data_IF_133719790112
#
_entry.id   IF_133719790112
#
_cell.length_a   1.000
_cell.length_b   1.000
_cell.length_c   1.000
_cell.angle_alpha   90.00
_cell.angle_beta   90.00
_cell.angle_gamma   90.00
#
_symmetry.space_group_name_H-M   'P 1'
#
loop_
_entity.id
_entity.type
_entity.pdbx_description
1 polymer ?
#
# COMPACT_ATOMS: atom_id res chain seq x y z
N UNK A 1 12.95 -8.10 55.03
CA UNK A 1 13.83 -8.56 55.82
C UNK A 1 13.83 -10.02 54.58
N UNK A 2 15.55 -10.20 54.23
CA UNK A 2 15.49 -11.38 54.14
C UNK A 2 14.85 -12.27 52.52
N UNK A 3 16.37 -12.39 51.51
CA UNK A 3 17.68 -12.78 51.47
C UNK A 3 18.08 -14.04 50.26
N UNK A 4 18.08 -13.25 49.15
CA UNK A 4 19.55 -13.87 48.69
C UNK A 4 19.68 -15.30 48.45
N UNK A 5 20.07 -15.84 47.50
CA UNK A 5 21.22 -17.13 47.26
C UNK A 5 21.43 -17.34 45.63
N UNK A 6 22.67 -17.04 45.31
CA UNK A 6 23.66 -17.21 44.51
C UNK A 6 23.66 -18.84 44.40
N UNK A 7 23.49 -19.52 43.13
CA UNK A 7 25.39 -20.80 43.03
C UNK A 7 25.57 -20.57 41.60
N UNK A 8 27.02 -20.21 41.97
CA UNK A 8 28.16 -20.50 41.28
C UNK A 8 28.30 -22.31 40.97
N UNK A 9 28.75 -22.36 40.32
CA UNK A 9 29.46 -24.16 39.80
C UNK A 9 30.20 -23.92 38.06
N UNK A 10 31.54 -23.41 37.97
CA UNK A 10 32.67 -24.05 38.44
C UNK A 10 32.99 -25.17 37.19
N UNK A 11 33.70 -25.29 36.10
CA UNK A 11 35.28 -25.69 35.55
C UNK A 11 35.23 -27.01 35.76
N UNK A 12 35.61 -27.74 35.07
CA UNK A 12 36.85 -29.12 34.98
C UNK A 12 37.06 -28.60 33.53
N UNK A 13 38.24 -29.00 33.44
CA UNK A 13 39.73 -29.14 32.52
C UNK A 13 40.35 -29.75 32.40
N UNK A 14 40.20 -30.88 31.21
CA UNK A 14 41.12 -32.00 30.99
C UNK A 14 41.93 -31.95 29.87
N UNK A 15 43.16 -32.21 30.23
CA UNK A 15 44.33 -32.32 29.67
C UNK A 15 44.47 -33.94 29.33
N UNK A 16 45.30 -34.23 28.55
CA UNK A 16 46.03 -35.38 27.92
C UNK A 16 46.10 -35.82 26.16
N UNK A 17 46.85 -36.47 25.71
CA UNK A 17 48.37 -36.75 25.10
C UNK A 17 48.82 -37.15 24.29
N UNK A 18 49.97 -36.55 24.19
CA UNK A 18 51.12 -36.91 22.66
C UNK A 18 51.22 -38.60 23.19
N UNK A 19 51.74 -39.40 21.55
CA UNK A 19 52.04 -40.24 21.32
C UNK A 19 52.94 -40.34 20.15
N UNK A 20 54.07 -39.76 20.07
CA UNK A 20 55.32 -40.08 19.20
C UNK A 20 55.33 -41.28 19.25
N UNK A 21 55.96 -41.96 17.75
CA UNK A 21 56.90 -43.01 17.12
C UNK A 21 56.87 -42.87 15.77
N UNK A 22 57.78 -43.35 15.16
CA UNK A 22 58.99 -43.68 14.48
C UNK A 22 58.86 -44.58 12.91
N UNK A 23 59.67 -43.59 12.27
CA UNK A 23 60.13 -44.44 11.27
C UNK A 23 60.90 -45.55 11.44
N UNK A 24 61.21 -46.38 10.04
CA UNK A 24 62.71 -46.65 9.65
C UNK A 24 62.47 -46.30 8.24
N UNK A 25 64.02 -46.53 8.22
CA UNK A 25 64.77 -46.81 7.29
C UNK A 25 64.99 -47.31 5.57
N UNK A 26 64.93 -46.26 4.64
CA UNK A 26 66.12 -47.18 3.23
C UNK A 26 65.66 -48.55 2.86
N UNK A 27 65.60 -48.88 1.50
CA UNK A 27 66.53 -49.81 0.61
C UNK A 27 66.24 -48.28 -1.00
N UNK A 28 67.56 -48.25 -1.01
CA UNK A 28 68.07 -47.69 -2.48
C UNK A 28 67.76 -48.86 -3.80
N UNK A 29 67.40 -48.56 -4.94
CA UNK A 29 67.41 -49.13 -6.18
C UNK A 29 67.70 -48.37 -6.93
N UNK A 30 68.59 -48.88 -7.82
CA UNK A 30 68.49 -47.15 -9.28
C UNK A 30 67.98 -47.15 -10.53
N UNK A 31 68.30 -46.17 -10.99
CA UNK A 31 67.96 -45.59 -12.18
C UNK A 31 67.67 -46.26 -13.62
N UNK A 32 67.03 -46.03 -14.63
CA UNK A 32 66.23 -45.80 -15.95
C UNK A 32 65.82 -44.85 -15.97
N UNK A 33 66.58 -44.15 -16.41
CA UNK A 33 66.20 -42.95 -17.56
C UNK A 33 65.60 -43.28 -18.47
N UNK A 34 64.26 -42.51 -18.71
CA UNK A 34 63.43 -42.57 -20.10
C UNK A 34 63.51 -40.81 -20.11
N UNK A 35 63.30 -40.74 -21.89
CA UNK A 35 63.62 -38.94 -22.06
C UNK A 35 62.19 -38.17 -21.82
N UNK A 36 61.90 -37.43 -21.31
CA UNK A 36 61.36 -36.15 -21.40
C UNK A 36 60.02 -35.72 -22.49
N UNK A 37 59.19 -35.95 -22.35
CA UNK A 37 57.71 -35.89 -22.91
C UNK A 37 57.46 -34.75 -22.28
N UNK A 38 58.33 -32.86 -23.58
CA UNK A 38 57.71 -31.85 -23.66
C UNK A 38 56.23 -32.00 -23.48
N UNK A 39 55.94 -31.92 -21.93
CA UNK A 39 54.21 -31.21 -21.29
C UNK A 39 53.90 -29.90 -22.43
N UNK A 40 53.35 -29.46 -23.25
CA UNK A 40 52.98 -28.07 -23.91
C UNK A 40 51.87 -27.87 -22.80
N UNK A 41 53.04 -26.50 -22.25
CA UNK A 41 52.07 -25.59 -21.57
C UNK A 41 50.45 -25.39 -22.23
N UNK A 42 49.34 -25.75 -21.38
CA UNK A 42 48.37 -25.11 -21.65
C UNK A 42 47.94 -23.53 -21.39
N UNK A 43 47.48 -22.43 -21.87
CA UNK A 43 47.68 -21.50 -21.97
C UNK A 43 46.83 -21.18 -20.28
N UNK A 44 47.02 -21.07 -19.42
CA UNK A 44 46.84 -20.24 -18.38
C UNK A 44 45.32 -19.78 -18.78
N UNK A 45 43.87 -20.28 -18.67
CA UNK A 45 42.98 -19.19 -18.73
C UNK A 45 42.16 -18.10 -17.93
N UNK A 46 42.77 -17.36 -18.57
CA UNK A 46 42.79 -15.61 -17.76
C UNK A 46 41.53 -15.66 -17.83
N UNK A 47 41.75 -15.75 -16.51
CA UNK A 47 39.52 -14.76 -15.55
C UNK A 47 39.91 -13.88 -16.36
N UNK A 48 39.12 -13.65 -17.21
CA UNK A 48 39.06 -12.20 -17.40
C UNK A 48 37.60 -11.42 -16.22
N UNK A 49 38.26 -10.75 -15.19
CA UNK A 49 37.48 -10.21 -14.54
C UNK A 49 35.71 -9.77 -15.14
N UNK A 50 34.85 -9.84 -14.47
CA UNK A 50 34.27 -9.68 -14.92
C UNK A 50 33.92 -7.84 -14.76
N UNK A 51 33.72 -6.99 -15.83
CA UNK A 51 33.66 -5.54 -15.76
C UNK A 51 32.76 -5.39 -14.12
N UNK A 52 33.49 -4.10 -13.50
CA UNK A 52 32.59 -3.68 -12.48
C UNK A 52 31.17 -3.35 -12.57
N UNK A 53 30.30 -3.66 -12.02
CA UNK A 53 28.41 -3.53 -12.92
C UNK A 53 28.31 -1.96 -12.92
N UNK A 54 27.50 -1.52 -13.69
CA UNK A 54 27.32 -0.02 -13.88
C UNK A 54 26.12 0.31 -13.33
N UNK A 55 26.29 1.37 -12.09
CA UNK A 55 25.52 2.16 -11.78
C UNK A 55 24.75 3.14 -11.97
N UNK A 56 23.21 2.58 -12.36
CA UNK A 56 22.35 3.14 -12.94
C UNK A 56 21.51 4.06 -11.74
N UNK A 57 21.23 5.45 -11.40
CA UNK A 57 20.28 5.72 -10.46
C UNK A 57 18.96 6.07 -11.28
N UNK A 58 18.18 5.60 -11.10
CA UNK A 58 16.34 6.28 -11.53
C UNK A 58 15.88 6.85 -10.78
N UNK A 59 15.89 8.29 -10.93
CA UNK A 59 14.99 9.55 -9.86
C UNK A 59 13.42 9.39 -10.13
N UNK A 60 12.89 8.98 -8.89
CA UNK A 60 11.60 8.73 -8.65
C UNK A 60 11.20 10.51 -8.02
N UNK A 61 9.58 11.22 -9.00
CA UNK A 61 9.63 12.50 -8.45
C UNK A 61 8.21 12.09 -7.74
N UNK A 62 7.81 12.63 -7.48
CA UNK A 62 6.43 12.89 -6.42
C UNK A 62 6.20 14.42 -5.43
N UNK A 63 5.16 14.79 -5.33
CA UNK A 63 4.55 15.64 -4.52
C UNK A 63 4.32 15.14 -2.72
N UNK A 64 4.52 15.50 -1.74
CA UNK A 64 3.62 15.71 -0.33
C UNK A 64 3.14 16.60 0.58
N UNK A 65 1.65 16.33 0.60
CA UNK A 65 0.88 17.38 1.03
C UNK A 65 1.57 17.27 2.66
N UNK A 66 2.30 18.47 3.70
CA UNK A 66 3.58 18.27 3.86
C UNK A 66 2.22 19.18 5.29
N UNK A 67 1.17 19.62 4.99
CA UNK A 67 0.47 20.56 5.05
C UNK A 67 -0.77 20.72 4.49
N UNK A 68 -2.00 21.42 5.17
CA UNK A 68 -3.43 21.01 4.89
C UNK A 68 -4.20 20.10 4.81
N UNK A 69 -5.22 19.94 4.07
CA UNK A 69 -6.31 18.92 4.06
C UNK A 69 -5.96 17.19 4.12
N UNK A 70 -5.03 17.35 3.14
CA UNK A 70 -4.19 16.12 2.40
C UNK A 70 -2.88 15.13 3.42
N UNK A 71 -2.62 16.15 4.70
CA UNK A 71 -1.25 16.19 5.20
C UNK A 71 -0.77 14.89 5.60
N UNK A 72 -1.60 14.03 6.71
CA UNK A 72 -2.07 13.16 7.55
C UNK A 72 -1.89 11.54 6.67
N UNK A 73 -2.37 11.40 5.42
CA UNK A 73 -2.48 10.72 4.34
C UNK A 73 -1.24 10.47 3.75
N UNK A 74 -1.14 11.65 2.84
CA UNK A 74 0.10 11.90 1.99
C UNK A 74 0.95 11.45 2.56
N UNK A 75 1.41 12.05 4.03
CA UNK A 75 2.71 11.63 4.73
C UNK A 75 2.49 10.09 4.97
N UNK A 76 1.45 9.31 5.55
CA UNK A 76 1.18 7.92 5.36
C UNK A 76 1.90 7.56 4.22
N UNK A 77 1.24 8.08 2.47
CA UNK A 77 1.77 7.39 1.45
C UNK A 77 3.26 7.42 1.49
N UNK A 78 3.69 8.62 1.44
CA UNK A 78 5.20 9.14 1.42
C UNK A 78 6.03 7.87 2.50
N UNK A 79 5.76 7.97 3.33
CA UNK A 79 6.56 6.78 4.21
C UNK A 79 6.38 5.73 3.91
N UNK A 80 5.35 4.82 2.80
CA UNK A 80 5.45 3.71 2.37
C UNK A 80 6.53 3.05 1.08
N UNK A 81 6.40 4.53 0.46
CA UNK A 81 7.20 4.38 -0.34
C UNK A 81 8.66 4.71 -0.44
N UNK A 82 8.96 5.66 0.86
CA UNK A 82 10.35 5.77 1.47
C UNK A 82 11.00 4.29 2.32
N UNK A 83 10.26 3.61 3.07
CA UNK A 83 10.36 2.69 3.01
C UNK A 83 10.91 0.94 1.68
N UNK A 84 10.16 1.18 1.06
CA UNK A 84 10.68 0.49 -0.46
C UNK A 84 11.59 1.10 -0.90
N UNK A 85 11.72 2.51 -0.84
CA UNK A 85 13.07 2.47 -1.49
C UNK A 85 14.43 2.50 -0.75
N UNK A 86 14.36 2.70 0.49
CA UNK A 86 15.42 1.89 1.05
C UNK A 86 15.62 0.83 1.43
N UNK A 87 14.48 -0.26 1.52
CA UNK A 87 15.18 -1.75 1.20
C UNK A 87 15.58 -2.04 -0.04
N UNK A 88 15.09 -1.76 -1.23
CA UNK A 88 15.74 -2.16 -2.45
C UNK A 88 16.68 -1.84 -2.60
N UNK A 89 17.14 -0.37 -1.90
CA UNK A 89 18.53 0.35 -2.27
C UNK A 89 19.48 -0.32 -1.41
N UNK A 90 19.21 -0.78 -0.31
CA UNK A 90 20.10 -1.33 1.03
C UNK A 90 20.02 -2.75 0.27
N UNK A 91 19.55 -3.66 -0.12
CA UNK A 91 19.57 -4.91 -1.10
C UNK A 91 20.33 -4.89 -2.02
N UNK A 92 20.59 -3.76 -2.36
CA UNK A 92 22.00 -3.65 -3.53
C UNK A 92 21.28 -3.38 -4.95
N UNK A 93 20.14 -2.90 -4.89
CA UNK A 93 19.29 -2.56 -5.95
C UNK A 93 18.84 -3.51 -6.96
N UNK A 94 18.22 -3.00 -8.02
CA UNK A 94 18.02 -4.13 -9.10
C UNK A 94 18.98 -4.38 -10.45
N UNK A 95 19.43 -5.79 -10.17
CA UNK A 95 20.12 -6.43 -11.60
C UNK A 95 19.64 -6.74 -12.42
N UNK A 96 19.73 -5.58 -13.42
CA UNK A 96 19.71 -5.90 -14.75
C UNK A 96 20.58 -6.93 -15.64
N UNK A 97 19.79 -7.61 -16.98
CA UNK A 97 21.23 -9.18 -17.27
C UNK A 97 21.93 -8.41 -18.55
N UNK A 98 22.07 -6.79 -18.35
CA UNK A 98 23.61 -6.55 -19.01
C UNK A 98 24.70 -6.24 -18.02
N UNK A 99 24.10 -6.39 -17.12
CA UNK A 99 25.38 -5.95 -15.34
C UNK A 99 24.90 -4.56 -14.83
N UNK A 100 24.01 -4.04 -15.38
CA UNK A 100 23.76 -2.78 -15.06
C UNK A 100 22.74 -2.87 -12.93
N UNK A 101 23.59 -1.98 -12.33
CA UNK A 101 22.42 -1.97 -11.29
C UNK A 101 21.53 -0.71 -11.06
N UNK A 102 20.17 -1.24 -11.24
CA UNK A 102 19.84 0.14 -10.77
C UNK A 102 19.31 0.80 -9.57
N UNK A 103 19.53 2.02 -8.98
CA UNK A 103 19.48 2.31 -7.59
C UNK A 103 18.39 3.52 -7.95
N UNK A 104 17.91 3.95 -6.86
CA UNK A 104 16.58 4.97 -7.18
C UNK A 104 17.27 5.88 -5.33
N UNK A 105 16.36 7.39 -6.49
CA UNK A 105 16.77 8.53 -5.94
C UNK A 105 15.25 9.12 -5.64
N UNK A 106 15.10 9.87 -4.78
CA UNK A 106 13.63 10.79 -4.62
C UNK A 106 13.47 11.84 -4.99
N UNK A 107 12.99 12.72 -5.64
CA UNK A 107 12.57 14.14 -5.48
C UNK A 107 11.70 14.99 -5.01
N UNK A 108 11.08 15.49 -4.27
CA UNK A 108 9.92 15.39 -3.83
C UNK A 108 9.96 17.16 -3.13
N UNK A 109 8.50 17.83 -3.30
CA UNK A 109 8.66 18.77 -2.77
C UNK A 109 7.16 18.63 -2.21
N UNK A 110 6.90 19.97 -0.88
CA UNK A 110 5.55 20.68 -0.16
C UNK A 110 4.64 20.81 -1.39
N UNK A 111 3.12 20.09 -1.48
CA UNK A 111 2.19 20.26 -2.90
C UNK A 111 1.41 21.96 -1.89
N UNK A 112 1.36 21.71 -0.87
CA UNK A 112 0.26 22.09 0.80
C UNK A 112 -1.04 22.03 0.43
N UNK A 113 -1.37 20.87 -0.11
CA UNK A 113 -2.91 20.50 -0.63
C UNK A 113 -3.20 21.23 -1.46
N UNK A 114 -2.43 21.65 -2.51
CA UNK A 114 -3.01 22.89 -3.47
C UNK A 114 -2.90 22.19 -5.18
N UNK A 115 -3.58 22.84 -5.39
CA UNK A 115 -4.20 21.77 -7.24
C UNK A 115 -2.69 22.64 -8.39
N UNK A 116 -3.34 23.75 -8.17
CA UNK A 116 -1.87 24.49 -8.87
C UNK A 116 -0.72 24.31 -8.47
N UNK A 117 -0.53 24.13 -7.67
CA UNK A 117 1.13 23.88 -6.95
C UNK A 117 1.90 22.68 -7.33
N UNK A 118 0.85 21.64 -7.42
CA UNK A 118 0.99 20.28 -7.41
C UNK A 118 1.26 20.23 -9.03
N UNK A 119 0.62 20.92 -10.56
CA UNK A 119 0.96 21.16 -11.61
C UNK A 119 2.24 21.75 -11.75
N UNK A 120 2.53 23.16 -11.26
CA UNK A 120 3.66 23.60 -10.71
C UNK A 120 5.14 22.41 -10.78
N UNK A 121 4.99 21.96 -9.74
CA UNK A 121 5.76 21.26 -9.23
C UNK A 121 5.97 20.08 -9.76
N UNK A 122 5.25 19.45 -10.54
CA UNK A 122 5.37 18.21 -11.16
C UNK A 122 6.36 18.66 -12.53
N UNK A 123 5.38 19.89 -13.17
CA UNK A 123 6.42 20.59 -14.08
C UNK A 123 7.96 20.77 -14.03
N UNK A 124 8.07 21.24 -13.00
CA UNK A 124 9.61 21.19 -12.36
C UNK A 124 10.34 20.18 -12.46
N UNK A 125 9.59 18.91 -11.41
CA UNK A 125 10.19 17.86 -11.20
C UNK A 125 10.88 17.06 -12.58
N UNK A 126 9.60 17.31 -13.80
CA UNK A 126 9.78 16.69 -15.09
C UNK A 126 10.95 17.46 -15.63
N UNK A 127 11.15 18.81 -15.46
CA UNK A 127 12.13 19.54 -16.95
C UNK A 127 13.37 20.10 -16.15
N UNK A 128 13.35 20.11 -14.64
CA UNK A 128 14.55 20.82 -14.18
C UNK A 128 14.93 19.78 -13.70
N UNK A 129 14.46 18.43 -12.59
CA UNK A 129 15.02 17.98 -11.74
C UNK A 129 15.41 16.47 -12.69
N UNK A 130 14.64 16.07 -14.30
CA UNK A 130 14.71 14.91 -14.67
C UNK A 130 14.47 13.70 -14.05
N UNK A 131 13.04 13.81 -13.24
CA UNK A 131 12.25 12.83 -13.04
C UNK A 131 12.51 11.64 -14.19
N UNK A 132 12.98 10.28 -13.93
CA UNK A 132 12.23 8.93 -14.74
C UNK A 132 10.75 8.25 -14.65
N UNK A 133 10.76 8.40 -13.55
CA UNK A 133 9.05 8.10 -13.44
C UNK A 133 8.62 8.51 -11.82
N UNK A 134 7.42 8.81 -11.86
CA UNK A 134 6.16 9.56 -11.15
C UNK A 134 5.45 8.78 -10.11
N UNK A 135 5.47 8.93 -8.91
CA UNK A 135 4.29 8.72 -7.93
C UNK A 135 3.26 10.06 -7.68
N UNK A 136 2.07 9.58 -8.02
CA UNK A 136 0.88 10.29 -7.37
C UNK A 136 0.81 11.14 -6.11
N UNK A 137 0.41 12.66 -5.95
CA UNK A 137 0.33 13.28 -4.50
C UNK A 137 -0.75 12.05 -3.82
N UNK A 138 -1.01 12.38 -2.61
CA UNK A 138 -2.49 11.90 -2.64
C UNK A 138 -3.28 13.50 -2.23
N UNK A 139 -4.39 13.64 -3.04
CA UNK A 139 -5.74 12.61 -2.90
C UNK A 139 -6.09 12.29 -4.87
N UNK A 140 -7.47 12.23 -4.94
CA UNK A 140 -8.03 11.96 -6.32
C UNK A 140 -7.69 13.54 -6.83
N UNK A 141 -8.22 14.58 -6.43
CA UNK A 141 -8.10 15.76 -7.12
C UNK A 141 -6.90 16.08 -7.41
N UNK A 142 -5.44 16.15 -6.43
CA UNK A 142 -4.17 16.40 -6.61
C UNK A 142 -3.44 15.77 -7.86
N UNK A 143 -3.89 14.40 -7.60
CA UNK A 143 -3.46 13.15 -8.55
C UNK A 143 -3.80 13.46 -10.07
N UNK A 144 -5.57 14.13 -10.52
CA UNK A 144 -6.12 14.63 -11.69
C UNK A 144 -4.74 15.84 -11.96
N UNK A 145 -4.11 16.77 -11.11
CA UNK A 145 -3.82 17.93 -11.43
C UNK A 145 -2.26 17.29 -12.04
N UNK A 146 -1.82 16.48 -11.71
CA UNK A 146 -0.48 15.54 -11.66
C UNK A 146 -0.61 14.96 -13.17
N UNK A 147 -1.45 14.24 -12.83
CA UNK A 147 -1.66 13.39 -14.35
C UNK A 147 -1.91 14.32 -15.87
N UNK A 148 -2.70 15.50 -15.72
CA UNK A 148 -2.13 16.61 -16.68
C UNK A 148 -1.14 16.90 -17.50
N UNK A 149 -0.02 16.79 -16.28
CA UNK A 149 1.82 16.93 -16.14
C UNK A 149 2.48 15.80 -17.16
N UNK A 150 2.04 14.67 -16.16
CA UNK A 150 2.60 13.74 -16.63
C UNK A 150 2.46 13.04 -18.19
N UNK A 151 1.15 12.98 -18.25
CA UNK A 151 0.71 12.87 -19.87
C UNK A 151 1.02 13.58 -21.02
N UNK A 152 1.32 15.13 -20.60
CA UNK A 152 1.65 16.00 -21.43
C UNK A 152 3.11 15.49 -21.66
N UNK A 153 3.80 15.09 -20.83
CA UNK A 153 5.47 14.69 -20.44
C UNK A 153 5.80 13.27 -21.11
N UNK A 154 4.64 12.73 -21.69
CA UNK A 154 4.80 10.92 -21.74
C UNK A 154 5.70 10.55 -20.27
N UNK A 155 5.15 10.74 -19.58
CA UNK A 155 6.09 10.05 -17.80
C UNK A 155 5.03 9.45 -17.71
N UNK A 156 5.09 8.13 -17.26
CA UNK A 156 4.91 7.14 -16.26
C UNK A 156 4.52 7.72 -14.74
N UNK A 157 3.20 7.50 -14.29
CA UNK A 157 2.88 7.54 -12.97
C UNK A 157 1.98 6.53 -12.43
N UNK A 158 2.50 5.85 -11.56
CA UNK A 158 1.69 5.38 -10.56
C UNK A 158 1.42 5.62 -9.44
N UNK A 159 0.08 5.18 -8.81
CA UNK A 159 -1.02 5.79 -7.90
C UNK A 159 -1.53 4.87 -6.86
N UNK A 160 -1.34 5.39 -5.71
CA UNK A 160 -1.49 4.50 -4.35
C UNK A 160 -2.32 5.37 -3.54
N UNK A 161 -2.67 7.02 -4.38
CA UNK A 161 -3.11 7.54 -3.36
C UNK A 161 -5.00 8.54 -4.13
N UNK A 162 -5.29 7.98 -5.37
CA UNK A 162 -6.10 8.29 -6.00
C UNK A 162 -6.81 7.13 -6.40
N UNK A 163 -8.53 6.86 -6.36
CA UNK A 163 -9.52 5.71 -6.63
C UNK A 163 -10.53 6.20 -7.56
N UNK A 164 -10.40 7.86 -7.90
CA UNK A 164 -11.39 7.60 -9.20
C UNK A 164 -11.04 7.32 -10.74
N UNK A 165 -11.84 7.51 -11.26
CA UNK A 165 -11.88 6.43 -12.38
C UNK A 165 -11.93 7.64 -13.94
N UNK A 166 -12.36 8.72 -13.57
CA UNK A 166 -12.90 9.24 -14.80
C UNK A 166 -11.56 9.51 -15.41
N UNK A 167 -9.55 9.60 -14.74
CA UNK A 167 -8.70 10.11 -15.22
C UNK A 167 -8.37 8.85 -16.08
N UNK A 168 -9.04 7.81 -16.05
CA UNK A 168 -8.40 6.68 -17.25
C UNK A 168 -9.60 6.50 -18.39
N UNK A 169 -10.62 7.46 -18.43
CA UNK A 169 -12.03 7.41 -19.13
C UNK A 169 -10.84 8.42 -20.49
N UNK A 170 -10.08 8.85 -20.54
CA UNK A 170 -9.93 9.88 -21.42
C UNK A 170 -8.61 9.47 -22.05
N UNK A 171 -8.57 8.26 -22.39
CA UNK A 171 -7.53 8.05 -23.06
C UNK A 171 -6.03 8.04 -22.71
N UNK A 172 -5.60 8.11 -21.52
CA UNK A 172 -4.92 8.36 -20.90
C UNK A 172 -3.75 6.96 -21.04
N UNK A 173 -2.73 7.26 -21.46
CA UNK A 173 -1.93 5.91 -21.10
C UNK A 173 -0.51 6.09 -20.11
N UNK A 174 -0.62 7.13 -19.88
CA UNK A 174 0.72 7.26 -18.82
C UNK A 174 0.73 6.44 -16.82
N UNK A 175 -1.02 6.43 -16.67
CA UNK A 175 -1.14 5.96 -15.12
C UNK A 175 -1.73 5.06 -15.04
N UNK A 176 -1.00 4.54 -14.28
CA UNK A 176 -1.63 3.10 -13.53
C UNK A 176 -2.02 3.03 -11.86
N UNK A 177 -3.16 2.71 -11.34
CA UNK A 177 -3.53 2.67 -10.27
C UNK A 177 -4.00 1.45 -9.52
N UNK A 178 -3.00 1.52 -8.18
CA UNK A 178 -2.64 0.23 -7.50
C UNK A 178 -4.11 -0.24 -6.83
N UNK A 179 -5.16 1.36 -5.91
CA UNK A 179 -6.47 1.33 -5.60
C UNK A 179 -7.32 0.68 -5.69
N UNK A 180 -8.47 -0.55 -5.08
CA UNK A 180 -9.51 -0.11 -6.18
C UNK A 180 -10.14 0.64 -6.67
N UNK A 181 -10.53 0.97 -7.66
CA UNK A 181 -11.37 2.23 -8.41
C UNK A 181 -13.09 2.46 -7.48
N UNK A 182 -12.89 3.95 -7.61
CA UNK A 182 -13.76 5.06 -6.61
C UNK A 182 -15.06 4.23 -6.47
N UNK A 183 -15.64 3.52 -8.24
CA UNK A 183 -16.63 3.29 -8.30
C UNK A 183 -17.47 2.30 -7.27
N UNK A 184 -16.41 1.43 -7.13
CA UNK A 184 -16.48 0.27 -6.49
C UNK A 184 -15.71 -0.08 -4.80
N UNK A 185 -15.33 1.20 -4.17
CA UNK A 185 -15.00 1.31 -2.99
C UNK A 185 -16.21 0.52 -1.98
N UNK A 186 -17.56 1.19 -2.05
CA UNK A 186 -18.25 1.00 -0.90
C UNK A 186 -19.06 -0.30 -1.19
N UNK A 187 -18.95 -1.12 -2.81
CA UNK A 187 -19.33 -2.60 -2.90
C UNK A 187 -19.60 -3.35 -1.97
N UNK A 188 -18.31 -3.77 -0.80
CA UNK A 188 -18.40 -4.89 -0.11
C UNK A 188 -19.02 -4.78 1.32
N UNK A 189 -19.21 -3.30 1.10
CA UNK A 189 -19.93 -2.73 2.49
C UNK A 189 -21.57 -2.87 2.31
N UNK A 190 -22.17 -2.37 0.97
CA UNK A 190 -23.43 -2.70 0.43
C UNK A 190 -23.54 -4.67 0.27
N UNK A 191 -23.02 -5.29 0.44
CA UNK A 191 -22.62 -6.71 -0.13
C UNK A 191 -22.95 -7.26 1.58
N UNK A 192 -22.78 -6.38 2.59
CA UNK A 192 -22.15 -7.02 3.64
C UNK A 192 -23.92 -6.51 4.45
N UNK A 193 -24.37 -5.54 4.12
CA UNK A 193 -25.50 -4.34 4.87
C UNK A 193 -26.37 -5.31 3.64
N UNK A 194 -26.39 -6.09 3.02
CA UNK A 194 -27.63 -7.18 2.28
C UNK A 194 -27.95 -8.20 3.05
N UNK A 195 -26.92 -8.75 3.48
CA UNK A 195 -26.90 -9.77 4.12
C UNK A 195 -27.09 -9.69 5.87
N UNK A 196 -27.00 -8.61 6.08
CA UNK A 196 -27.66 -8.43 7.66
C UNK A 196 -28.73 -7.78 7.70
N UNK A 197 -29.02 -6.55 7.13
CA UNK A 197 -30.59 -5.81 7.22
C UNK A 197 -30.79 -5.25 5.82
N UNK A 198 -31.45 -6.22 5.19
CA UNK A 198 -31.72 -6.02 3.32
C UNK A 198 -32.76 -4.76 3.07
N UNK A 199 -33.60 -3.98 4.45
CA UNK A 199 -34.93 -3.29 5.07
C UNK A 199 -34.08 -1.89 5.24
N UNK A 200 -32.22 -1.74 5.26
CA UNK A 200 -31.97 -0.98 6.18
C UNK A 200 -32.38 0.35 5.21
N UNK A 201 -32.60 1.63 5.59
CA UNK A 201 -33.01 2.80 5.01
C UNK A 201 -31.65 3.73 4.81
N UNK A 202 -30.61 4.06 4.04
CA UNK A 202 -29.84 4.66 3.79
C UNK A 202 -29.73 5.77 3.51
N UNK A 203 -28.90 6.94 4.49
CA UNK A 203 -28.20 8.05 4.12
C UNK A 203 -27.46 8.20 3.39
N UNK A 204 -27.04 9.05 2.20
CA UNK A 204 -25.21 9.15 1.47
C UNK A 204 -24.90 10.81 2.26
N UNK A 205 -23.84 10.79 2.65
CA UNK A 205 -23.41 11.94 3.09
C UNK A 205 -22.11 12.05 2.80
N UNK A 206 -21.59 12.89 1.95
CA UNK A 206 -20.42 13.00 1.16
C UNK A 206 -19.62 14.42 1.31
N UNK A 207 -18.11 14.48 1.31
CA UNK A 207 -17.13 15.56 0.61
C UNK A 207 -17.66 15.84 -0.51
N UNK A 208 -18.09 17.21 -1.47
CA UNK A 208 -17.92 17.41 -2.79
C UNK A 208 -16.53 17.57 -3.47
N UNK A 209 -15.87 16.51 -2.93
CA UNK A 209 -14.44 16.60 -3.64
C UNK A 209 -14.47 15.21 -4.78
N UNK A 210 -13.44 15.21 -6.02
CA UNK A 210 -13.45 14.22 -6.71
C UNK A 210 -13.54 13.08 -6.50
N UNK A 211 -12.83 12.12 -5.61
CA UNK A 211 -13.09 11.45 -5.02
C UNK A 211 -14.03 10.74 -4.24
N UNK A 212 -14.64 11.16 -3.26
CA UNK A 212 -16.16 11.29 -2.80
C UNK A 212 -17.07 11.16 -3.64
N UNK A 213 -16.86 11.96 -4.45
CA UNK A 213 -17.75 12.00 -5.59
C UNK A 213 -17.93 10.78 -6.48
N UNK A 214 -16.44 10.63 -6.80
CA UNK A 214 -16.78 9.17 -7.88
C UNK A 214 -17.46 7.82 -6.46
N UNK A 215 -16.91 7.76 -5.35
CA UNK A 215 -17.09 6.79 -4.79
C UNK A 215 -18.93 6.67 -4.53
N UNK A 216 -19.53 8.08 -4.67
CA UNK A 216 -20.98 7.51 -4.63
C UNK A 216 -21.82 7.76 -5.89
N UNK A 217 -21.35 8.34 -7.30
CA UNK A 217 -21.78 7.48 -8.35
C UNK A 217 -21.53 6.13 -8.67
N UNK A 218 -20.65 5.68 -8.43
CA UNK A 218 -20.82 4.14 -8.32
C UNK A 218 -21.60 3.72 -7.69
N UNK A 219 -21.55 4.13 -6.00
CA UNK A 219 -22.05 3.16 -4.94
C UNK A 219 -24.08 3.20 -5.27
N UNK A 220 -24.60 4.50 -5.74
CA UNK A 220 -26.09 4.41 -6.12
C UNK A 220 -26.42 3.62 -6.71
N UNK A 221 -26.12 3.59 -7.89
CA UNK A 221 -26.54 2.62 -9.01
C UNK A 221 -26.58 1.21 -8.15
N UNK A 222 -25.56 0.78 -7.02
CA UNK A 222 -25.43 -0.41 -7.28
C UNK A 222 -26.35 -0.47 -5.75
N UNK A 223 -26.74 0.25 -4.79
CA UNK A 223 -27.77 0.64 -3.64
C UNK A 223 -29.12 0.13 -4.58
N UNK A 224 -29.25 1.00 -5.51
CA UNK A 224 -30.52 0.51 -6.83
C UNK A 224 -30.58 -0.71 -7.01
N UNK A 225 -29.74 -1.78 -7.61
CA UNK A 225 -29.62 -2.97 -7.99
C UNK A 225 -29.68 -3.83 -6.75
N UNK A 226 -29.38 -3.23 -5.29
CA UNK A 226 -29.72 -4.63 -4.39
C UNK A 226 -30.92 -4.33 -3.91
N UNK A 227 -31.66 -2.92 -4.14
CA UNK A 227 -33.10 -3.12 -3.72
C UNK A 227 -32.94 -2.14 -2.35
N UNK A 228 -31.86 -1.23 -2.11
CA UNK A 228 -31.85 -0.37 -0.84
C UNK A 228 -32.45 1.12 -1.24
N UNK A 229 -33.70 1.20 0.12
CA UNK A 229 -33.70 2.88 -0.12
C UNK A 229 -32.98 3.92 0.63
N UNK A 230 -32.80 4.93 -0.55
CA UNK A 230 -31.90 5.69 -0.19
C UNK A 230 -32.90 7.22 0.00
N UNK A 231 -32.90 7.17 1.85
CA UNK A 231 -34.11 8.16 2.16
C UNK A 231 -32.87 9.99 2.23
N UNK A 232 -32.03 9.84 2.02
CA UNK A 232 -30.75 11.12 1.89
C UNK A 232 -29.82 11.09 1.23
N UNK A 233 -29.48 12.33 0.07
CA UNK A 233 -28.34 12.29 -0.25
C UNK A 233 -27.94 13.67 -0.13
N UNK A 234 -26.97 14.31 0.50
CA UNK A 234 -26.91 15.46 0.99
C UNK A 234 -24.95 16.04 0.91
N UNK A 235 -24.26 16.34 -0.08
CA UNK A 235 -23.00 16.73 -0.38
C UNK A 235 -22.76 18.21 0.63
N UNK A 236 -21.71 18.29 1.20
CA UNK A 236 -20.87 18.81 2.01
C UNK A 236 -19.20 19.88 1.30
N UNK A 237 -19.10 21.17 1.32
CA UNK A 237 -17.79 21.54 1.36
C UNK A 237 -16.84 20.91 1.94
N UNK A 238 -15.48 21.12 1.45
CA UNK A 238 -14.00 20.64 1.95
C UNK A 238 -13.80 20.98 2.90
N UNK A 239 -14.11 22.06 3.42
CA UNK A 239 -14.00 23.06 4.72
C UNK A 239 -14.71 23.24 5.53
N UNK A 240 -15.96 21.81 5.81
CA UNK A 240 -16.65 21.96 6.32
C UNK A 240 -16.08 21.38 7.82
N UNK A 241 -16.33 22.67 8.91
CA UNK A 241 -16.24 21.92 10.03
C UNK A 241 -17.27 22.25 11.23
N UNK A 242 -18.76 22.55 11.13
CA UNK A 242 -19.79 22.32 11.33
C UNK A 242 -20.73 21.62 10.34
N UNK A 243 -21.18 20.05 11.25
CA UNK A 243 -21.74 19.10 10.67
C UNK A 243 -23.45 19.43 11.45
N UNK A 244 -23.74 20.26 11.75
CA UNK A 244 -24.78 19.80 12.70
C UNK A 244 -25.93 20.37 11.09
N UNK A 245 -25.88 21.06 10.11
CA UNK A 245 -27.46 21.27 9.42
C UNK A 245 -26.87 19.82 8.86
N UNK A 246 -26.39 19.31 8.30
CA UNK A 246 -26.18 17.93 7.58
C UNK A 246 -26.66 17.36 8.90
N UNK A 247 -25.93 16.56 10.25
CA UNK A 247 -26.73 15.76 10.72
C UNK A 247 -28.31 16.10 11.58
N UNK A 248 -29.08 17.41 11.21
CA UNK A 248 -29.76 17.75 11.12
C UNK A 248 -31.11 17.25 9.83
N UNK A 249 -30.72 17.24 8.78
CA UNK A 249 -31.31 16.33 7.91
C UNK A 249 -31.00 15.02 8.01
N UNK A 250 -30.10 14.40 8.43
CA UNK A 250 -29.92 12.90 8.73
C UNK A 250 -30.84 12.38 9.34
N UNK A 251 -31.06 13.10 10.46
CA UNK A 251 -32.26 12.85 11.26
C UNK A 251 -33.04 12.43 11.32
N UNK A 252 -33.74 14.24 11.03
CA UNK A 252 -35.19 14.11 10.05
C UNK A 252 -35.72 12.89 8.71
N UNK A 253 -34.61 12.59 8.22
CA UNK A 253 -34.27 11.50 6.70
C UNK A 253 -34.65 10.04 6.96
N UNK A 254 -35.16 9.93 8.92
CA UNK A 254 -35.27 8.56 9.18
C UNK A 254 -34.34 7.36 8.92
N UNK A 255 -33.15 7.74 8.37
CA UNK A 255 -32.68 6.87 7.78
C UNK A 255 -31.48 6.06 8.80
N UNK A 256 -31.20 4.59 8.80
CA UNK A 256 -30.71 3.64 9.90
C UNK A 256 -29.20 3.41 9.74
N UNK A 257 -28.73 4.14 8.18
CA UNK A 257 -27.54 3.30 7.64
C UNK A 257 -27.09 5.05 7.35
N UNK A 258 -25.76 4.92 7.60
CA UNK A 258 -24.66 6.26 7.12
C UNK A 258 -23.51 5.51 6.23
N UNK A 259 -23.70 5.89 4.77
CA UNK A 259 -22.75 6.21 3.81
C UNK A 259 -21.87 7.24 3.18
N UNK A 260 -20.63 7.43 3.12
CA UNK A 260 -20.32 8.53 3.00
C UNK A 260 -19.23 9.25 3.66
N UNK A 261 -18.91 10.45 3.69
CA UNK A 261 -17.58 10.93 4.40
C UNK A 261 -16.63 11.35 2.99
N UNK A 262 -15.66 12.08 3.66
CA UNK A 262 -14.63 12.00 2.72
C UNK A 262 -13.27 11.57 3.09
N UNK A 263 -12.45 12.78 3.24
CA UNK A 263 -10.97 12.73 3.70
C UNK A 263 -10.76 12.30 5.44
N UNK A 264 -9.58 12.24 5.95
CA UNK A 264 -9.17 12.13 7.75
C UNK A 264 -9.70 13.60 8.21
N UNK A 265 -9.75 14.29 7.84
CA UNK A 265 -10.32 15.47 9.23
C UNK A 265 -11.79 16.10 9.25
N UNK A 266 -12.03 16.30 8.17
CA UNK A 266 -13.87 15.90 8.00
C UNK A 266 -14.32 14.76 8.24
N UNK A 267 -13.83 13.37 8.12
CA UNK A 267 -14.82 11.98 8.42
C UNK A 267 -14.09 12.23 9.78
N UNK A 268 -13.38 12.26 10.57
CA UNK A 268 -12.92 12.73 12.20
C UNK A 268 -14.02 13.52 13.06
N UNK A 269 -14.17 14.65 12.17
CA UNK A 269 -15.10 16.04 12.74
C UNK A 269 -16.27 15.39 12.50
N UNK A 270 -16.75 14.58 11.59
CA UNK A 270 -18.24 14.07 11.60
C UNK A 270 -18.68 13.45 12.09
N UNK A 271 -17.90 12.39 12.49
CA UNK A 271 -17.88 11.30 13.24
C UNK A 271 -18.03 11.33 14.84
N UNK A 272 -17.46 12.64 15.23
CA UNK A 272 -17.45 13.22 16.86
C UNK A 272 -18.38 13.75 16.70
N UNK A 273 -18.80 14.70 15.71
CA UNK A 273 -20.39 15.26 15.92
C UNK A 273 -21.33 14.83 15.97
N UNK A 274 -21.58 13.60 15.24
CA UNK A 274 -22.31 12.56 15.22
C UNK A 274 -22.63 11.68 16.92
N UNK A 275 -21.74 11.53 17.62
CA UNK A 275 -21.77 10.96 18.78
C UNK A 275 -22.13 12.03 19.60
N UNK A 276 -21.63 13.06 19.54
CA UNK A 276 -22.29 14.36 20.80
C UNK A 276 -23.38 14.94 20.55
N UNK A 277 -24.00 14.92 19.50
CA UNK A 277 -25.49 15.03 19.49
C UNK A 277 -26.20 13.67 19.40
N UNK A 278 -25.69 12.10 19.78
CA UNK A 278 -26.21 11.31 20.10
C UNK A 278 -26.86 10.42 18.89
N UNK A 279 -26.64 10.27 17.57
CA UNK A 279 -27.28 10.09 16.57
C UNK A 279 -27.66 8.84 16.58
N UNK A 280 -28.60 7.87 16.70
CA UNK A 280 -28.57 6.63 16.64
C UNK A 280 -28.70 5.97 15.47
N UNK A 281 -27.65 5.53 15.24
CA UNK A 281 -27.64 4.70 13.47
C UNK A 281 -27.48 3.55 13.70
N UNK A 282 -28.35 2.54 13.50
CA UNK A 282 -27.78 0.87 13.54
C UNK A 282 -26.31 0.69 12.91
N UNK A 283 -25.57 1.21 11.58
CA UNK A 283 -24.17 1.36 11.15
C UNK A 283 -24.04 2.51 10.15
N UNK A 284 -22.55 2.71 10.72
CA UNK A 284 -21.86 4.07 9.97
C UNK A 284 -20.43 3.14 9.45
N UNK A 285 -20.58 3.52 7.97
CA UNK A 285 -19.13 3.26 7.15
C UNK A 285 -18.72 4.87 6.55
N UNK A 286 -17.55 5.03 7.12
CA UNK A 286 -17.22 6.44 6.56
C UNK A 286 -16.02 6.21 5.78
N UNK A 287 -15.66 6.74 4.68
CA UNK A 287 -14.32 6.77 3.42
C UNK A 287 -13.39 6.09 4.14
N UNK A 288 -12.20 7.62 4.33
CA UNK A 288 -10.55 7.43 4.85
C UNK A 288 -10.82 7.91 6.13
N UNK A 289 -11.28 8.40 7.04
CA UNK A 289 -11.02 8.36 8.19
C UNK A 289 -11.28 7.42 9.23
N UNK A 290 -12.00 6.75 9.24
CA UNK A 290 -11.78 5.30 10.10
C UNK A 290 -10.52 4.26 9.70
N UNK A 291 -10.21 4.52 8.32
CA UNK A 291 -8.66 3.32 8.55
C UNK A 291 -7.45 4.12 8.86
N UNK A 292 -7.16 5.18 9.33
CA UNK A 292 -6.56 6.03 10.11
C UNK A 292 -6.02 5.38 11.41
N UNK A 293 -4.77 5.31 11.73
CA UNK A 293 -4.27 5.19 13.15
C UNK A 293 -4.41 5.77 14.28
N UNK A 294 -4.56 6.91 13.98
CA UNK A 294 -5.18 8.30 14.94
C UNK A 294 -6.70 8.20 15.63
N UNK A 295 -7.80 7.35 14.23
CA UNK A 295 -9.05 7.66 14.16
C UNK A 295 -9.46 7.26 15.96
N UNK A 296 -8.82 6.26 16.65
CA UNK A 296 -9.65 5.85 17.88
C UNK A 296 -8.55 6.80 18.97
N UNK A 297 -7.91 7.74 18.67
CA UNK A 297 -8.23 9.13 19.76
C UNK A 297 -9.35 9.79 19.99
N UNK A 298 -10.61 9.68 19.05
CA UNK A 298 -12.02 10.08 19.24
C UNK A 298 -12.25 9.33 20.44
N UNK A 299 -11.84 7.96 20.94
CA UNK A 299 -12.72 7.35 21.86
C UNK A 299 -13.61 7.27 21.73
N UNK A 300 -14.68 6.81 22.30
CA UNK A 300 -16.24 6.32 22.58
C UNK A 300 -16.55 6.67 20.76
N UNK A 301 -16.41 7.68 20.50
CA UNK A 301 -16.76 8.16 19.06
C UNK A 301 -16.38 7.52 17.67
N UNK A 302 -15.14 6.86 18.23
CA UNK A 302 -14.56 6.10 17.04
C UNK A 302 -15.78 4.47 17.22
N UNK A 303 -15.93 4.01 18.22
CA UNK A 303 -16.70 3.07 18.56
C UNK A 303 -17.80 2.25 17.54
N UNK A 304 -17.43 1.26 16.94
CA UNK A 304 -18.84 0.96 15.60
C UNK A 304 -18.31 1.73 14.44
N UNK A 305 -17.75 2.89 14.24
CA UNK A 305 -17.58 3.57 13.07
C UNK A 305 -16.97 1.99 11.84
N UNK A 306 -17.21 1.85 10.99
CA UNK A 306 -16.73 1.08 9.76
C UNK A 306 -16.04 2.30 9.06
N UNK A 307 -15.34 1.17 8.11
CA UNK A 307 -14.71 1.94 6.51
C UNK A 307 -14.54 0.77 5.46
N UNK A 308 -14.46 1.06 4.29
CA UNK A 308 -13.81 0.26 3.33
C UNK A 308 -12.51 0.53 3.32
N UNK A 309 -11.82 -0.30 2.99
CA UNK A 309 -9.97 -0.47 3.03
C UNK A 309 -9.46 -1.42 2.49
N UNK A 310 -8.76 -0.48 1.96
CA UNK A 310 -8.12 -0.91 0.59
C UNK A 310 -6.96 -2.13 0.97
N UNK A 311 -6.06 -2.41 2.57
CA UNK A 311 -5.58 -3.38 3.00
C UNK A 311 -5.70 -3.62 4.34
N UNK A 312 -5.65 -4.37 4.64
CA UNK A 312 -5.72 -4.73 6.53
C UNK A 312 -4.63 -5.78 7.12
N UNK A 313 -3.50 -6.01 8.02
CA UNK A 313 -2.86 -6.65 8.61
C UNK A 313 -3.45 -7.95 8.35
N UNK A 314 -4.81 -7.62 9.17
CA UNK A 314 -5.51 -8.78 9.67
C UNK A 314 -5.64 -10.36 8.57
N UNK A 315 -6.24 -9.50 7.50
CA UNK A 315 -6.76 -9.87 6.20
C UNK A 315 -5.46 -9.66 5.06
N UNK A 316 -4.37 -9.85 5.19
CA UNK A 316 -3.08 -9.40 4.20
C UNK A 316 -3.02 -10.94 3.42
N UNK A 317 -3.02 -10.69 2.37
CA UNK A 317 -2.42 -11.69 1.22
C UNK A 317 -1.74 -12.60 1.23
N UNK A 318 -1.58 -14.02 0.76
CA UNK A 318 -0.76 -15.02 0.79
C UNK A 318 -0.19 -15.77 -0.06
N UNK A 319 1.23 -16.34 0.03
CA UNK A 319 1.53 -16.96 -1.22
C UNK A 319 0.77 -17.80 -1.55
N UNK A 320 -0.22 -18.75 -0.41
CA UNK A 320 -1.01 -19.88 -0.28
C UNK A 320 -1.84 -19.68 -1.73
N UNK A 321 -2.41 -18.15 -1.36
CA UNK A 321 -3.73 -17.81 -2.13
C UNK A 321 -3.71 -17.70 -3.64
N UNK A 322 -1.83 -16.76 -3.69
CA UNK A 322 -1.62 -16.57 -5.37
C UNK A 322 -1.67 -17.67 -6.02
N UNK A 323 -1.06 -19.11 -4.94
CA UNK A 323 -0.41 -20.47 -5.88
C UNK A 323 -1.89 -20.55 -5.86
N UNK A 324 -3.34 -20.92 -5.48
CA UNK A 324 -4.57 -21.40 -5.38
C UNK A 324 -5.29 -20.66 -6.88
N UNK A 325 -4.85 -19.28 -6.96
CA UNK A 325 -5.00 -18.72 -7.56
C UNK A 325 -4.51 -18.35 -9.37
N UNK A 326 -3.43 -19.37 -9.33
CA UNK A 326 -2.34 -19.52 -10.74
C UNK A 326 -1.48 -18.47 -11.04
N UNK A 327 -1.69 -17.10 -9.45
CA UNK A 327 -0.63 -16.17 -9.89
C UNK A 327 0.37 -16.35 -9.12
N UNK A 328 1.74 -15.30 -10.17
CA UNK A 328 2.81 -15.21 -9.17
C UNK A 328 2.95 -14.33 -8.10
N UNK A 329 3.55 -15.07 -6.84
CA UNK A 329 3.79 -14.24 -5.65
C UNK A 329 4.68 -12.93 -6.26
N UNK A 330 4.67 -11.77 -5.58
CA UNK A 330 5.66 -11.00 -5.99
C UNK A 330 6.00 -10.25 -4.55
N UNK A 331 6.85 -9.95 -3.98
CA UNK A 331 7.37 -9.06 -2.90
C UNK A 331 7.17 -9.68 -1.64
N UNK A 332 7.62 -8.88 -0.16
CA UNK A 332 7.61 -9.57 1.12
C UNK A 332 5.88 -9.69 1.50
N UNK A 333 5.93 -10.86 2.69
CA UNK A 333 4.73 -10.92 3.45
C UNK A 333 3.86 -9.43 3.97
N UNK A 334 2.71 -9.50 4.39
CA UNK A 334 2.47 -8.54 4.80
C UNK A 334 2.75 -8.09 6.54
N UNK A 335 3.05 -9.45 6.99
CA UNK A 335 3.77 -9.23 8.33
C UNK A 335 5.24 -8.86 8.27
N UNK A 336 5.98 -8.94 7.52
CA UNK A 336 7.19 -8.71 6.90
C UNK A 336 7.13 -7.15 6.49
N UNK A 337 6.28 -6.99 5.73
CA UNK A 337 5.94 -5.33 5.32
C UNK A 337 5.57 -4.43 6.63
N UNK A 338 4.69 -5.02 7.69
CA UNK A 338 4.31 -4.58 8.73
C UNK A 338 5.54 -4.30 9.83
N UNK A 339 6.21 -5.38 9.84
CA UNK A 339 7.54 -5.71 10.91
C UNK A 339 8.23 -4.14 10.72
N UNK A 340 8.96 -4.08 9.13
CA UNK A 340 9.69 -3.54 8.79
C UNK A 340 9.11 -2.02 9.04
N UNK A 341 7.78 -1.40 8.61
CA UNK A 341 7.29 -0.23 8.81
C UNK A 341 7.59 0.19 10.66
N UNK A 342 7.12 -0.90 11.18
CA UNK A 342 7.01 -0.34 13.15
C UNK A 342 8.41 -0.65 13.27
N UNK A 343 9.16 -0.58 12.96
CA UNK A 343 10.83 -0.96 13.11
C UNK A 343 11.20 0.55 12.42
N UNK A 344 10.99 1.20 11.34
CA UNK A 344 11.04 2.34 10.97
C UNK A 344 10.53 3.85 11.43
N UNK A 345 9.42 3.08 12.24
CA UNK A 345 8.45 4.65 12.55
C UNK A 345 7.85 4.58 13.85
N UNK A 346 7.98 3.77 14.54
CA UNK A 346 7.03 2.82 15.64
C UNK A 346 5.99 3.04 15.58
N UNK A 347 5.14 2.75 14.16
CA UNK A 347 3.92 3.50 14.17
C UNK A 347 3.17 1.97 13.40
N UNK A 348 1.89 1.53 13.53
CA UNK A 348 1.53 0.22 13.08
C UNK A 348 0.98 0.86 11.01
N UNK A 349 1.86 0.49 10.14
CA UNK A 349 1.22 0.37 9.00
C UNK A 349 -0.46 0.49 8.94
N UNK A 350 -0.99 1.63 7.69
CA UNK A 350 -1.88 1.84 7.44
C UNK A 350 -1.78 1.43 5.81
N UNK A 351 -3.83 0.86 5.40
CA UNK A 351 -3.28 0.87 3.85
C UNK A 351 -2.98 2.19 3.08
N UNK A 352 -2.56 3.36 3.10
CA UNK A 352 -2.25 4.52 2.25
C UNK A 352 -0.22 4.17 2.78
N UNK A 353 0.22 3.46 3.80
CA UNK A 353 1.55 3.01 4.04
C UNK A 353 1.45 1.90 2.67
N UNK A 354 0.55 1.27 2.74
CA UNK A 354 1.07 -0.38 1.87
C UNK A 354 0.71 -0.02 0.73
N UNK A 355 -0.24 1.11 0.24
CA UNK A 355 -0.07 1.34 -0.98
C UNK A 355 0.72 2.23 -1.56
N UNK A 356 1.25 3.20 -0.90
CA UNK A 356 2.94 3.69 -0.76
C UNK A 356 3.86 2.56 -1.45
N UNK A 357 4.52 2.07 -0.60
CA UNK A 357 5.01 0.97 -0.67
C UNK A 357 4.91 0.24 -2.13
N UNK A 358 3.72 -0.13 -2.19
CA UNK A 358 3.29 -0.94 -3.56
C UNK A 358 3.40 0.04 -4.64
N UNK A 359 3.45 0.88 -4.79
CA UNK A 359 4.01 2.04 -5.84
C UNK A 359 5.49 1.27 -6.81
N UNK A 360 6.30 1.81 -5.49
CA UNK A 360 7.41 1.52 -5.35
C UNK A 360 7.64 0.09 -5.66
N UNK A 361 6.97 -1.70 -5.22
CA UNK A 361 7.49 -2.15 -4.98
C UNK A 361 6.82 -3.07 -7.18
N UNK A 362 5.69 -1.85 -7.29
CA UNK A 362 4.73 -2.36 -8.53
C UNK A 362 6.00 -2.15 -9.55
N UNK A 363 6.63 -1.08 -8.98
CA UNK A 363 7.85 -0.21 -10.62
C UNK A 363 9.06 -0.94 -10.20
N UNK A 364 9.43 -1.71 -9.28
CA UNK A 364 10.44 -2.63 -9.40
C UNK A 364 10.31 -3.92 -9.97
N UNK A 365 9.25 -4.56 -9.76
CA UNK A 365 8.69 -5.41 -10.47
C UNK A 365 8.66 -5.45 -12.39
N UNK A 366 8.05 -4.16 -12.37
CA UNK A 366 7.72 -3.51 -13.96
C UNK A 366 9.75 -3.47 -14.60
N UNK A 367 10.04 -2.73 -13.58
CA UNK A 367 11.56 -2.92 -14.61
C UNK A 367 12.36 -4.30 -14.48
N UNK A 368 12.20 -4.83 -13.40
CA UNK A 368 12.55 -6.20 -13.64
C UNK A 368 12.16 -7.02 -14.71
N UNK A 369 10.50 -7.33 -14.78
CA UNK A 369 10.41 -7.59 -16.34
C UNK A 369 10.67 -7.25 -17.65
N UNK A 370 10.82 -5.89 -17.67
CA UNK A 370 11.13 -5.02 -18.69
C UNK A 370 12.65 -5.34 -19.17
N UNK A 371 13.41 -6.05 -18.12
CA UNK A 371 15.08 -5.83 -18.01
C UNK A 371 15.89 -4.23 -18.40
N UNK A 372 14.78 -3.67 -18.09
CA UNK A 372 15.34 -2.01 -18.75
C UNK A 372 14.73 -1.21 -17.66
N UNK A 373 15.33 -0.05 -17.47
CA UNK A 373 14.51 1.34 -17.61
C UNK A 373 13.92 2.20 -18.17
N UNK A 374 13.81 1.63 -19.46
CA UNK A 374 13.23 2.26 -20.68
C UNK A 374 11.59 2.85 -20.30
N UNK A 375 11.06 3.90 -20.42
CA UNK A 375 10.08 3.91 -20.09
C UNK A 375 8.95 3.21 -20.92
N UNK A 376 9.43 3.12 -22.11
CA UNK A 376 8.09 2.23 -23.04
C UNK A 376 8.20 0.53 -22.60
N UNK A 377 9.34 0.34 -22.80
CA UNK A 377 9.84 -1.66 -22.19
C UNK A 377 9.10 -1.10 -20.47
N UNK A 378 9.35 -0.42 -19.49
CA UNK A 378 8.57 -0.66 -18.17
C UNK A 378 7.03 -0.28 -18.47
N UNK A 379 6.48 0.46 -19.63
CA UNK A 379 4.93 0.47 -19.99
C UNK A 379 4.26 -0.70 -20.39
N UNK A 380 4.98 -1.33 -21.18
CA UNK A 380 4.65 -2.78 -21.72
C UNK A 380 4.50 -3.47 -20.71
N UNK A 381 5.75 -3.93 -19.16
CA UNK A 381 5.40 -4.68 -18.25
C UNK A 381 4.67 -4.54 -17.30
N UNK A 382 4.32 -3.21 -17.12
CA UNK A 382 2.94 -3.10 -16.53
C UNK A 382 1.42 -3.31 -17.02
N UNK A 383 1.38 -2.86 -18.32
CA UNK A 383 0.36 -3.39 -18.88
C UNK A 383 -0.11 -4.94 -19.34
N UNK A 384 0.91 -5.32 -19.29
CA UNK A 384 1.23 -7.21 -19.30
C UNK A 384 1.31 -7.63 -17.60
N UNK A 385 1.11 -6.89 -16.52
CA UNK A 385 1.65 -7.36 -14.93
C UNK A 385 -0.12 -8.41 -14.60
N UNK A 386 0.58 -9.44 -14.44
CA UNK A 386 -0.93 -10.10 -13.69
C UNK A 386 -0.34 -10.88 -12.39
N UNK A 387 -0.17 -10.02 -11.08
CA UNK A 387 0.97 -10.43 -10.18
C UNK A 387 -0.23 -10.39 -9.23
N UNK A 388 0.38 -11.52 -7.65
CA UNK A 388 -0.49 -10.79 -6.33
C UNK A 388 0.58 -11.35 -5.44
N UNK A 389 0.42 -9.98 -4.82
CA UNK A 389 1.00 -9.42 -3.73
C UNK A 389 0.54 -9.58 -2.03
N UNK A 390 1.10 -9.24 -1.22
CA UNK A 390 0.46 -9.04 0.15
C UNK A 390 -0.78 -7.99 0.29
N UNK A 391 -0.51 -7.15 -0.68
CA UNK A 391 -1.68 -6.29 -1.02
C UNK A 391 -3.30 -6.76 -1.72
N UNK A 392 -2.81 -7.93 -2.70
CA UNK A 392 -4.17 -8.46 -3.48
C UNK A 392 -3.31 -8.90 -4.81
N UNK A 393 -4.16 -8.53 -5.59
CA UNK A 393 -3.85 -8.57 -7.10
C UNK A 393 -3.41 -7.48 -7.40
N UNK A 394 -2.36 -7.65 -8.53
CA UNK A 394 -2.38 -5.99 -9.46
C UNK A 394 -2.30 -6.66 -10.87
N UNK A 395 -3.25 -5.84 -11.45
CA UNK A 395 -3.45 -6.33 -12.74
C UNK A 395 -4.09 -4.94 -13.77
N UNK A 396 -3.81 -4.94 -14.48
CA UNK A 396 -4.32 -3.16 -14.96
C UNK A 396 -5.14 -3.18 -16.42
N UNK A 397 -6.02 -2.90 -16.70
CA UNK A 397 -7.17 -2.68 -17.70
C UNK A 397 -6.39 -2.13 -18.92
N UNK A 398 -6.40 -2.44 -19.97
CA UNK A 398 -5.58 -2.37 -21.40
C UNK A 398 -6.12 -1.65 -22.21
N UNK A 399 -7.33 -1.53 -22.45
CA UNK A 399 -8.51 -0.94 -22.68
C UNK A 399 -8.27 0.60 -23.29
N UNK A 400 -8.61 1.41 -24.25
CA UNK A 400 -8.92 2.80 -24.38
C UNK A 400 -9.48 3.33 -23.80
N UNK A 401 -10.71 2.74 -22.85
CA UNK A 401 -11.90 3.22 -22.40
C UNK A 401 -11.23 3.40 -20.75
N UNK A 402 -10.16 2.64 -20.33
CA UNK A 402 -10.10 2.30 -19.14
C UNK A 402 -8.05 1.95 -18.51
N UNK A 403 -7.45 2.22 -19.88
CA UNK A 403 -6.24 1.86 -19.58
C UNK A 403 -5.23 2.40 -18.26
N UNK A 404 -4.49 1.32 -17.57
CA UNK A 404 -4.43 1.75 -15.98
C UNK A 404 -4.78 1.55 -15.27
N UNK A 405 -5.99 1.59 -15.14
CA UNK A 405 -7.34 1.12 -14.40
C UNK A 405 -7.21 -0.17 -13.39
N UNK A 406 -7.01 -0.24 -12.34
CA UNK A 406 -6.58 -1.54 -11.19
C UNK A 406 -8.14 -2.65 -11.70
N UNK A 407 -8.01 -3.77 -11.80
CA UNK A 407 -9.23 -4.65 -12.08
C UNK A 407 -9.40 -5.90 -11.29
N UNK A 408 -7.63 -6.06 -10.62
CA UNK A 408 -7.59 -7.50 -9.60
C UNK A 408 -7.84 -6.88 -8.17
N UNK A 409 -7.77 -5.75 -7.48
CA UNK A 409 -7.47 -5.73 -6.27
C UNK A 409 -8.85 -5.82 -5.47
N UNK A 410 -9.22 -5.93 -4.16
CA UNK A 410 -10.23 -5.91 -4.08
C UNK A 410 -10.37 -5.60 -2.77
N UNK A 411 -11.05 -4.65 -2.31
CA UNK A 411 -11.62 -3.86 -0.47
C UNK A 411 -11.95 -4.98 0.42
N UNK A 412 -11.41 -4.55 1.80
CA UNK A 412 -12.10 -5.78 2.89
C UNK A 412 -13.07 -4.10 3.96
N UNK A 413 -13.98 -4.95 4.65
CA UNK A 413 -14.53 -3.92 5.63
C UNK A 413 -14.22 -4.05 6.78
N UNK A 414 -13.68 -3.07 7.20
CA UNK A 414 -12.68 -3.03 8.76
C UNK A 414 -14.12 -1.92 9.59
N UNK A 415 -13.67 -1.96 10.87
CA UNK A 415 -14.87 -1.64 12.20
C UNK A 415 -13.64 -1.60 13.16
N UNK A 416 -14.31 -0.22 14.02
CA UNK A 416 -13.96 -0.09 15.14
C UNK A 416 -14.36 -0.42 16.42
N UNK A 417 -13.87 -1.80 17.04
CA UNK A 417 -14.29 -2.65 17.55
C UNK A 417 -13.30 -2.43 19.02
N UNK A 418 -14.53 -2.57 20.71
CA UNK A 418 -13.24 -2.97 21.50
C UNK A 418 -12.88 -4.27 21.77
N UNK A 419 -11.87 -4.64 22.28
CA UNK A 419 -11.35 -5.98 22.70
C UNK A 419 -11.50 -5.91 24.32
N UNK A 420 -11.24 -7.55 24.40
CA UNK A 420 -11.34 -7.91 26.16
C UNK A 420 -11.39 -7.18 26.99
N UNK A 421 -10.14 -5.73 26.57
CA UNK A 421 -9.49 -5.07 27.86
C UNK A 421 -10.56 -3.72 27.79
N UNK A 422 -11.29 -3.54 27.00
CA UNK A 422 -11.85 -2.10 26.52
C UNK A 422 -11.47 -1.42 25.17
N UNK A 423 -10.33 -1.91 25.14
CA UNK A 423 -9.33 -0.63 24.32
C UNK A 423 -10.15 -1.05 22.81
N UNK A 424 -9.87 0.05 21.94
CA UNK A 424 -10.54 -0.10 20.63
C UNK A 424 -9.31 -0.45 19.57
N UNK A 425 -9.62 -1.48 18.94
CA UNK A 425 -8.98 -1.96 17.92
C UNK A 425 -9.99 -1.97 16.52
N UNK A 426 -9.57 -1.75 15.18
CA UNK A 426 -10.04 -2.15 14.32
C UNK A 426 -9.96 -3.70 13.73
N UNK A 427 -10.78 -4.47 13.38
CA UNK A 427 -11.09 -5.78 13.21
C UNK A 427 -11.77 -6.04 11.37
N UNK A 428 -11.43 -6.52 10.89
CA UNK A 428 -12.03 -6.69 9.98
C UNK A 428 -13.75 -7.51 10.19
N UNK A 429 -14.43 -6.88 9.10
CA UNK A 429 -15.69 -8.09 9.64
C UNK A 429 -16.21 -8.22 8.27
N UNK A 430 -15.56 -7.91 7.08
CA UNK A 430 -16.03 -8.93 5.57
C UNK A 430 -14.90 -8.60 4.36
N UNK A 431 -14.69 -9.80 3.57
CA UNK A 431 -15.90 -10.63 3.41
C UNK A 431 -15.45 -11.53 4.66
N UNK A 432 -16.54 -12.55 4.29
CA UNK A 432 -17.09 -13.37 5.62
C UNK A 432 -16.21 -14.71 5.79
N UNK A 433 -15.17 -14.87 4.51
CA UNK A 433 -14.38 -15.73 4.77
C UNK A 433 -12.68 -15.12 5.29
N UNK A 434 -12.40 -13.86 5.78
CA UNK A 434 -11.23 -13.59 5.83
C UNK A 434 -11.74 -12.13 7.35
N UNK A 435 -13.33 -12.06 7.50
CA UNK A 435 -13.16 -11.56 8.79
C UNK A 435 -12.66 -11.89 9.78
N UNK A 436 -12.30 -11.00 11.22
CA UNK A 436 -11.62 -11.72 12.20
C UNK A 436 -12.90 -11.70 13.29
N UNK A 437 -13.96 -10.88 13.18
CA UNK A 437 -14.86 -10.68 14.29
C UNK A 437 -16.30 -9.94 13.90
N UNK A 438 -17.68 -10.57 14.11
CA UNK A 438 -18.72 -10.43 13.74
C UNK A 438 -19.10 -8.75 13.48
N UNK A 439 -19.94 -8.20 12.45
CA UNK A 439 -19.74 -6.84 12.47
C UNK A 439 -21.12 -6.39 13.93
N UNK A 440 -20.07 -5.35 14.78
CA UNK A 440 -21.51 -4.34 15.51
C UNK A 440 -22.49 -4.23 14.52
N UNK A 441 -23.40 -4.97 14.75
CA UNK A 441 -24.78 -4.19 14.28
C UNK A 441 -26.54 -4.83 15.01
N UNK A 442 -26.87 -3.85 15.20
CA UNK A 442 -26.97 -2.55 15.28
C UNK A 442 -25.46 -1.81 16.36
N UNK A 443 -24.87 -0.87 16.25
CA UNK A 443 -23.80 0.04 16.38
C UNK A 443 -24.22 0.37 17.68
N UNK A 444 -23.45 0.32 19.17
CA UNK A 444 -23.86 1.27 20.43
C UNK A 444 -24.17 2.00 20.17
N UNK A 445 -25.88 2.74 21.23
CA UNK A 445 -26.07 4.05 21.03
C UNK A 445 -25.20 4.76 21.59
N UNK A 446 -25.22 5.82 21.32
CA UNK A 446 -23.60 7.18 22.08
C UNK A 446 -24.74 7.43 22.85
#
# INVERSE_FOLDING_TARGET
MKRSLVRIFTVLMLLGLVITACAPQAATEEAMEQPAATEAAQPAATDEAMPAPVEKTVVIGFTSSLTGSQEVSSKRQVNGLNLWMQQVNDAGGIQLSDGTVVKFEAVTYDDESNKERVQELYTRIITEDNADFLISPYSSGLTAAATIVAEQNGKIMLTAGAAEDDAYKTGNTSLFQLYTPGSLYLISTVDMLKTLDPSAKVAIVHENDKFSTAVIDGLKPYLDQQGFEVVLEEGYASDTTDFGPVINKLVESGATVLLGGGHYPDGSTFARQLYERKVGLNFISLLVAPADSKFPELGDAALGIATSSQWELAATHTEAEAAALGKEWYGPTGTDFAAAYEAMTGDKPTYHVAGGYMTGLVLQKAIEDADSVDPDAVRAALEAMDIFTFYGGVQFDTTPEAHGLQISHKMVVAQWQKNDAGELQRVVIWPADVATADPLYPIPAP
#
